data_IF_591188110633
#
_entry.id   IF_591188110633
#
_cell.length_a   1.000
_cell.length_b   1.000
_cell.length_c   1.000
_cell.angle_alpha   90.00
_cell.angle_beta   90.00
_cell.angle_gamma   90.00
#
_symmetry.space_group_name_H-M   'P 1'
#
loop_
_entity.id
_entity.type
_entity.pdbx_description
1 polymer ?
#
# COMPACT_ATOMS: atom_id res chain seq x y z
N UNK A 1 -7.83 10.72 36.05
CA UNK A 1 -8.10 9.66 34.84
C UNK A 1 -7.84 8.61 34.76
N UNK A 2 -6.68 8.13 35.44
CA UNK A 2 -5.78 6.81 35.14
C UNK A 2 -6.41 5.69 35.98
N UNK A 3 -7.34 6.07 36.72
CA UNK A 3 -7.84 5.10 38.22
C UNK A 3 -9.27 4.01 37.04
N UNK A 4 -9.72 4.38 36.22
CA UNK A 4 -10.37 3.83 35.30
C UNK A 4 -10.36 2.57 34.67
N UNK A 5 -9.50 2.93 33.64
CA UNK A 5 -8.51 2.39 32.52
C UNK A 5 -8.16 0.91 33.10
N UNK A 6 -7.76 0.76 34.19
CA UNK A 6 -6.82 -0.56 34.37
C UNK A 6 -8.11 -0.99 34.98
N UNK A 7 -9.26 -0.65 35.43
CA UNK A 7 -10.31 -1.96 35.91
C UNK A 7 -11.42 -2.52 34.53
N UNK A 8 -11.09 -2.10 33.36
CA UNK A 8 -11.49 -2.55 32.80
C UNK A 8 -11.03 -3.70 31.35
N UNK A 9 -9.46 -3.27 31.82
CA UNK A 9 -8.75 -4.44 31.54
C UNK A 9 -8.90 -5.82 31.57
N UNK A 10 -8.74 -5.80 33.16
CA UNK A 10 -9.22 -6.91 33.78
C UNK A 10 -10.36 -7.17 34.28
N UNK A 11 -11.58 -6.65 33.35
CA UNK A 11 -12.96 -7.73 33.33
C UNK A 11 -12.78 -8.05 32.49
N UNK A 12 -12.01 -7.45 30.90
CA UNK A 12 -12.24 -8.51 29.94
C UNK A 12 -11.57 -9.80 29.82
N UNK A 13 -10.24 -9.79 30.30
CA UNK A 13 -9.73 -10.69 30.50
C UNK A 13 -10.46 -11.86 31.24
N UNK A 14 -11.12 -11.55 32.20
CA UNK A 14 -11.69 -12.63 33.16
C UNK A 14 -12.81 -13.04 32.25
N UNK A 15 -13.57 -12.63 31.47
CA UNK A 15 -14.57 -13.43 29.95
C UNK A 15 -14.10 -14.26 29.12
N UNK A 16 -12.81 -14.24 29.00
CA UNK A 16 -11.52 -15.05 27.87
C UNK A 16 -11.41 -16.59 28.61
N UNK A 17 -11.45 -16.80 29.75
CA UNK A 17 -10.88 -18.24 30.10
C UNK A 17 -11.99 -18.77 31.03
N UNK A 18 -13.17 -18.57 30.81
CA UNK A 18 -14.69 -19.54 31.34
C UNK A 18 -15.06 -20.02 30.25
N UNK A 19 -14.68 -20.47 28.88
CA UNK A 19 -15.26 -20.63 27.54
C UNK A 19 -14.92 -22.28 27.01
N UNK A 20 -13.91 -22.78 28.09
CA UNK A 20 -12.98 -24.21 28.16
C UNK A 20 -13.02 -25.43 28.88
N UNK A 21 -14.72 -25.70 28.97
CA UNK A 21 -14.22 -26.89 29.02
C UNK A 21 -15.75 -27.78 29.39
N UNK A 22 -15.86 -29.23 29.07
CA UNK A 22 -16.97 -29.78 28.98
C UNK A 22 -18.12 -29.60 28.05
N UNK A 23 -18.19 -30.52 27.04
CA UNK A 23 -19.21 -32.29 27.40
C UNK A 23 -18.61 -33.41 26.37
N UNK A 24 -17.98 -34.32 26.88
CA UNK A 24 -18.39 -35.96 26.49
C UNK A 24 -19.72 -36.37 26.07
N UNK A 25 -19.61 -37.51 25.37
CA UNK A 25 -20.86 -38.13 25.32
C UNK A 25 -21.20 -38.63 23.88
N UNK A 26 -21.12 -39.43 23.11
CA UNK A 26 -20.66 -41.30 23.76
C UNK A 26 -21.78 -41.73 22.91
N UNK A 27 -21.45 -42.95 22.26
CA UNK A 27 -22.16 -44.30 21.60
C UNK A 27 -23.74 -44.03 21.44
N UNK A 28 -23.54 -44.97 19.94
CA UNK A 28 -24.56 -46.40 19.89
C UNK A 28 -24.33 -46.90 18.57
N UNK A 29 -24.14 -47.60 18.30
CA UNK A 29 -24.00 -48.89 17.68
C UNK A 29 -25.64 -49.55 17.53
N UNK A 30 -26.57 -49.55 16.57
CA UNK A 30 -27.09 -50.82 16.15
C UNK A 30 -27.44 -51.11 14.99
N UNK A 31 -27.96 -52.23 14.60
CA UNK A 31 -28.08 -53.47 13.58
C UNK A 31 -29.05 -53.49 13.05
N UNK A 32 -28.94 -54.08 11.65
CA UNK A 32 -30.31 -54.82 10.71
C UNK A 32 -31.80 -54.66 11.13
N UNK A 33 -32.26 -53.82 9.62
CA UNK A 33 -33.65 -54.07 9.18
C UNK A 33 -34.10 -54.77 7.93
N UNK A 34 -34.05 -55.91 7.63
CA UNK A 34 -34.42 -56.31 6.85
C UNK A 34 -36.07 -56.54 6.97
N UNK A 35 -36.80 -55.88 5.77
CA UNK A 35 -37.83 -56.47 5.30
C UNK A 35 -38.39 -56.62 3.98
N UNK A 36 -38.67 -58.02 3.42
CA UNK A 36 -38.68 -58.27 2.40
C UNK A 36 -40.50 -57.94 2.17
N UNK A 37 -41.12 -57.63 0.93
CA UNK A 37 -42.16 -57.24 0.84
C UNK A 37 -43.02 -58.02 -0.40
N UNK A 38 -42.70 -58.86 -0.97
CA UNK A 38 -43.67 -59.86 -2.15
C UNK A 38 -44.73 -59.14 -2.34
N UNK A 39 -45.23 -58.98 -3.17
CA UNK A 39 -46.26 -58.16 -3.64
C UNK A 39 -46.26 -58.16 -5.56
N UNK A 40 -46.42 -59.79 -6.09
CA UNK A 40 -46.77 -59.49 -7.87
C UNK A 40 -48.34 -59.91 -7.49
N UNK A 41 -48.60 -58.76 -8.74
CA UNK A 41 -50.15 -58.98 -9.98
C UNK A 41 -49.60 -58.57 -11.03
N UNK A 42 -50.18 -59.43 -12.01
CA UNK A 42 -50.11 -59.67 -12.93
C UNK A 42 -50.50 -58.48 -14.37
N UNK A 43 -49.62 -58.47 -15.45
CA UNK A 43 -49.72 -58.09 -16.69
C UNK A 43 -51.38 -56.59 -17.01
N UNK A 44 -50.72 -55.93 -17.60
CA UNK A 44 -51.25 -55.36 -19.11
C UNK A 44 -50.95 -54.69 -20.08
N UNK A 45 -50.50 -55.74 -20.85
CA UNK A 45 -49.68 -54.80 -22.47
C UNK A 45 -50.71 -54.58 -22.81
N UNK A 46 -50.67 -52.82 -22.99
CA UNK A 46 -51.21 -51.68 -23.65
C UNK A 46 -50.33 -50.77 -24.48
N UNK A 47 -50.12 -51.05 -25.29
CA UNK A 47 -49.46 -49.68 -26.21
C UNK A 47 -50.03 -48.38 -26.08
N UNK A 48 -48.74 -47.95 -24.55
CA UNK A 48 -49.10 -46.17 -24.26
C UNK A 48 -48.77 -45.79 -26.10
N UNK A 49 -49.42 -45.01 -26.65
CA UNK A 49 -48.68 -43.62 -27.66
C UNK A 49 -48.71 -42.87 -27.01
N UNK A 50 -47.25 -42.80 -27.17
CA UNK A 50 -46.56 -41.47 -26.82
C UNK A 50 -46.86 -40.48 -27.55
N UNK A 51 -47.30 -38.88 -26.76
CA UNK A 51 -47.43 -37.76 -27.84
C UNK A 51 -46.22 -37.64 -28.06
N UNK A 52 -46.29 -37.41 -29.53
CA UNK A 52 -44.96 -36.25 -30.52
C UNK A 52 -45.01 -34.51 -29.66
N UNK A 53 -44.08 -34.99 -28.50
CA UNK A 53 -43.72 -33.30 -28.45
C UNK A 53 -43.20 -32.66 -29.24
N UNK A 54 -43.72 -32.35 -30.15
CA UNK A 54 -43.43 -31.35 -31.34
C UNK A 54 -43.23 -29.04 -30.72
N UNK A 55 -42.18 -29.63 -29.55
CA UNK A 55 -41.74 -28.01 -29.14
C UNK A 55 -40.08 -28.15 -29.27
N UNK A 56 -39.83 -26.75 -29.68
CA UNK A 56 -38.16 -26.10 -30.25
C UNK A 56 -37.87 -26.84 -28.58
N UNK A 57 -36.54 -28.07 -28.81
CA UNK A 57 -35.87 -28.29 -27.29
C UNK A 57 -35.11 -26.85 -26.91
N UNK A 58 -35.52 -26.84 -26.07
CA UNK A 58 -34.21 -25.27 -25.47
C UNK A 58 -32.84 -26.12 -25.30
N UNK A 59 -32.20 -25.08 -26.16
CA UNK A 59 -30.52 -25.68 -26.18
C UNK A 59 -30.36 -25.29 -24.24
N UNK A 60 -29.86 -26.54 -24.27
CA UNK A 60 -29.19 -26.45 -22.60
C UNK A 60 -28.12 -25.28 -22.85
N UNK A 61 -28.52 -24.23 -21.73
CA UNK A 61 -27.73 -23.30 -21.59
C UNK A 61 -26.30 -24.01 -20.61
N UNK A 62 -25.11 -23.48 -20.60
CA UNK A 62 -23.97 -24.18 -20.43
C UNK A 62 -23.89 -23.69 -18.96
N UNK A 63 -24.31 -25.24 -18.23
CA UNK A 63 -24.28 -24.84 -16.76
C UNK A 63 -23.16 -24.77 -15.91
N UNK A 64 -23.35 -23.93 -15.39
CA UNK A 64 -21.63 -23.06 -14.93
C UNK A 64 -20.96 -24.01 -14.30
N UNK A 65 -19.43 -24.47 -14.81
CA UNK A 65 -18.47 -25.20 -14.17
C UNK A 65 -17.98 -24.89 -12.61
N UNK A 66 -17.41 -23.67 -12.56
CA UNK A 66 -16.98 -22.84 -11.65
C UNK A 66 -18.12 -21.99 -10.98
N UNK A 67 -18.82 -22.41 -9.39
CA UNK A 67 -19.88 -21.79 -8.39
C UNK A 67 -19.61 -20.75 -7.69
N UNK A 68 -18.40 -21.68 -6.92
CA UNK A 68 -18.11 -20.93 -5.46
C UNK A 68 -16.62 -21.14 -5.54
N UNK A 69 -16.13 -20.39 -4.16
CA UNK A 69 -15.00 -20.24 -4.31
C UNK A 69 -14.00 -21.14 -4.10
N UNK A 70 -14.67 -22.77 -4.03
CA UNK A 70 -13.73 -23.82 -3.19
C UNK A 70 -13.26 -24.35 -4.64
N UNK A 71 -14.18 -24.37 -6.02
CA UNK A 71 -14.09 -24.60 -7.05
C UNK A 71 -13.06 -23.46 -7.86
N UNK A 72 -12.96 -22.71 -7.51
CA UNK A 72 -12.53 -21.30 -8.51
C UNK A 72 -11.17 -21.71 -7.58
N UNK A 73 -10.52 -21.80 -6.19
CA UNK A 73 -9.47 -21.98 -5.74
C UNK A 73 -8.47 -23.62 -6.65
N UNK A 74 -9.66 -24.35 -6.79
CA UNK A 74 -9.14 -25.89 -7.37
C UNK A 74 -8.96 -25.82 -9.01
N UNK A 75 -9.54 -25.64 -8.86
CA UNK A 75 -9.08 -25.18 -10.93
C UNK A 75 -8.30 -24.11 -11.23
N UNK A 76 -7.97 -23.36 -10.30
CA UNK A 76 -6.83 -22.40 -10.36
C UNK A 76 -4.91 -23.41 -9.94
N UNK A 77 -5.45 -24.10 -8.89
CA UNK A 77 -4.57 -25.28 -8.38
C UNK A 77 -3.89 -26.20 -9.34
N UNK A 78 -4.99 -26.55 -9.80
CA UNK A 78 -4.76 -27.69 -11.28
C UNK A 78 -4.05 -26.91 -12.37
N UNK A 79 -4.19 -25.83 -12.37
CA UNK A 79 -3.68 -25.09 -13.39
C UNK A 79 -2.15 -24.82 -13.31
N UNK A 80 -1.88 -24.33 -12.07
CA UNK A 80 -0.38 -24.15 -11.23
C UNK A 80 0.56 -25.10 -11.16
N UNK A 81 -0.19 -26.29 -10.75
CA UNK A 81 0.40 -27.70 -10.62
C UNK A 81 0.81 -28.41 -11.58
N UNK A 82 0.64 -28.10 -12.74
CA UNK A 82 1.57 -28.52 -14.10
C UNK A 82 2.64 -28.55 -14.28
N UNK A 83 3.07 -27.40 -13.50
CA UNK A 83 5.00 -27.28 -13.18
C UNK A 83 5.27 -27.27 -11.83
N UNK A 84 4.64 -26.61 -10.69
CA UNK A 84 5.25 -26.63 -9.59
C UNK A 84 4.41 -27.28 -8.64
N UNK A 85 4.71 -27.96 -7.53
CA UNK A 85 4.25 -28.34 -6.33
C UNK A 85 3.82 -26.74 -5.59
N UNK A 86 2.39 -26.58 -5.74
CA UNK A 86 1.72 -25.56 -4.85
C UNK A 86 0.61 -25.93 -3.81
N UNK A 87 0.78 -25.80 -2.87
CA UNK A 87 -0.62 -26.18 -2.12
C UNK A 87 -1.54 -25.53 -1.89
N UNK A 88 -3.12 -25.55 -1.95
CA UNK A 88 -4.33 -25.01 -1.74
C UNK A 88 -4.14 -23.95 -0.79
N UNK A 89 -3.77 -23.93 0.09
CA UNK A 89 -3.44 -23.06 1.27
C UNK A 89 -2.30 -21.85 0.87
N UNK A 90 -1.67 -21.79 -0.09
CA UNK A 90 -1.12 -20.94 -0.44
C UNK A 90 -1.68 -19.89 -1.52
N UNK A 91 -3.38 -20.12 -1.67
CA UNK A 91 -4.26 -19.40 -2.48
C UNK A 91 -5.03 -18.56 -1.88
N UNK A 92 -5.14 -18.15 -2.34
CA UNK A 92 -6.67 -16.70 -1.42
C UNK A 92 -7.46 -16.48 -3.12
N UNK A 93 -8.87 -16.35 -3.06
CA UNK A 93 -9.67 -16.09 -3.69
C UNK A 93 -10.70 -15.17 -3.21
N UNK A 94 -11.08 -14.69 -4.10
CA UNK A 94 -11.96 -13.43 -3.90
C UNK A 94 -13.18 -13.33 -5.17
N UNK A 95 -13.83 -12.74 -4.82
CA UNK A 95 -14.87 -12.35 -5.92
C UNK A 95 -14.77 -11.16 -6.86
N UNK A 96 -14.22 -11.51 -7.94
CA UNK A 96 -14.23 -10.44 -8.98
C UNK A 96 -15.84 -9.65 -9.44
N UNK A 97 -15.58 -8.76 -10.36
CA UNK A 97 -16.58 -7.48 -10.62
C UNK A 97 -17.62 -8.28 -11.36
N UNK A 98 -17.27 -8.87 -12.07
CA UNK A 98 -18.02 -9.16 -13.26
C UNK A 98 -18.50 -10.71 -13.24
N UNK A 99 -18.43 -11.25 -11.62
CA UNK A 99 -18.64 -12.90 -11.08
C UNK A 99 -17.46 -13.67 -11.37
N UNK A 100 -16.37 -13.37 -12.09
CA UNK A 100 -15.21 -14.32 -12.17
C UNK A 100 -14.79 -14.30 -11.13
N UNK A 101 -14.00 -15.11 -10.68
CA UNK A 101 -13.05 -15.02 -9.40
C UNK A 101 -11.63 -14.77 -9.66
N UNK A 102 -11.08 -14.42 -8.59
CA UNK A 102 -9.66 -13.30 -8.53
C UNK A 102 -9.08 -14.60 -7.75
N UNK A 103 -8.19 -14.79 -8.38
CA UNK A 103 -7.07 -16.24 -7.63
C UNK A 103 -5.68 -15.61 -7.39
N UNK A 104 -5.32 -15.71 -6.12
CA UNK A 104 -3.58 -14.90 -6.21
C UNK A 104 -3.02 -15.81 -4.66
N UNK A 105 -1.53 -15.28 -4.99
CA UNK A 105 -0.90 -16.04 -4.23
C UNK A 105 -1.15 -14.88 -2.58
N UNK A 106 -1.34 -15.94 -1.32
CA UNK A 106 -1.12 -15.42 -0.16
C UNK A 106 -0.23 -14.42 0.21
N UNK A 107 0.01 -13.61 1.22
CA UNK A 107 1.02 -13.08 2.07
C UNK A 107 1.82 -14.29 2.65
N UNK A 108 3.09 -14.42 2.23
CA UNK A 108 3.65 -15.29 2.67
C UNK A 108 3.86 -16.39 2.30
N UNK A 109 3.28 -16.49 1.50
CA UNK A 109 3.57 -17.76 0.25
C UNK A 109 4.64 -18.32 -0.38
N UNK A 110 5.44 -19.57 -0.36
CA UNK A 110 6.62 -19.45 -0.71
C UNK A 110 6.74 -18.89 -2.47
N UNK A 111 5.77 -19.23 -3.15
CA UNK A 111 5.52 -19.03 -4.66
C UNK A 111 4.77 -18.20 -4.83
N UNK A 112 5.06 -16.97 -5.28
CA UNK A 112 4.30 -16.06 -6.22
C UNK A 112 4.20 -16.57 -7.55
N UNK A 113 3.29 -16.59 -7.74
CA UNK A 113 2.52 -16.76 -9.32
C UNK A 113 1.50 -15.80 -9.74
N UNK A 114 1.36 -14.47 -9.65
CA UNK A 114 0.61 -13.07 -9.91
C UNK A 114 -0.40 -13.80 -9.89
N UNK A 115 -1.90 -12.81 -10.33
CA UNK A 115 -3.00 -12.63 -10.11
C UNK A 115 -3.59 -13.20 -11.14
N UNK A 116 -4.87 -13.89 -11.15
CA UNK A 116 -5.23 -14.72 -12.32
C UNK A 116 -7.01 -14.42 -11.91
N UNK A 117 -7.64 -14.86 -13.57
CA UNK A 117 -9.19 -14.97 -13.26
C UNK A 117 -9.64 -16.16 -13.65
N UNK A 118 -10.26 -16.25 -12.56
CA UNK A 118 -11.17 -17.62 -13.41
C UNK A 118 -12.46 -17.51 -13.69
N UNK A 119 -13.60 -17.77 -14.80
CA UNK A 119 -14.34 -17.45 -14.89
C UNK A 119 -15.65 -18.55 -14.96
N UNK A 120 -16.67 -18.67 -14.79
CA UNK A 120 -17.76 -19.18 -14.52
C UNK A 120 -17.56 -20.60 -15.45
N UNK A 121 -16.63 -20.43 -16.41
CA UNK A 121 -16.73 -21.90 -17.79
C UNK A 121 -15.62 -22.24 -17.17
N UNK A 122 -14.43 -21.98 -16.23
CA UNK A 122 -13.34 -22.76 -15.32
C UNK A 122 -11.87 -22.25 -16.21
N UNK A 123 -12.38 -21.24 -17.44
CA UNK A 123 -11.10 -21.03 -17.86
C UNK A 123 -9.96 -20.19 -17.05
N UNK A 124 -9.01 -20.09 -16.65
CA UNK A 124 -8.06 -19.76 -16.21
C UNK A 124 -7.39 -18.47 -17.03
N UNK A 125 -6.98 -17.47 -16.90
CA UNK A 125 -6.59 -15.99 -17.39
C UNK A 125 -5.77 -15.75 -16.50
N UNK A 126 -4.83 -15.25 -16.86
CA UNK A 126 -3.51 -14.16 -16.50
C UNK A 126 -4.37 -12.68 -15.94
N UNK A 127 -4.50 -11.95 -14.81
CA UNK A 127 -4.88 -10.36 -14.92
C UNK A 127 -3.83 -9.40 -14.80
N UNK A 128 -2.49 -9.96 -14.01
CA UNK A 128 -1.34 -9.02 -14.32
C UNK A 128 0.16 -9.61 -14.93
N UNK A 129 0.37 -8.99 -15.58
CA UNK A 129 1.89 -9.17 -15.95
C UNK A 129 2.79 -10.54 -15.59
N UNK A 130 2.55 -10.90 -14.15
CA UNK A 130 3.26 -12.15 -13.53
C UNK A 130 2.55 -13.05 -13.74
N UNK A 131 1.14 -13.07 -13.85
CA UNK A 131 0.03 -14.32 -14.16
C UNK A 131 0.67 -14.42 -15.77
N UNK A 132 0.76 -13.44 -16.94
CA UNK A 132 1.40 -13.53 -17.93
C UNK A 132 2.80 -14.60 -18.16
N UNK A 133 3.66 -14.05 -17.49
CA UNK A 133 4.68 -14.74 -17.54
C UNK A 133 4.84 -16.32 -17.11
N UNK A 134 4.10 -16.60 -16.01
CA UNK A 134 3.46 -17.85 -15.46
C UNK A 134 2.64 -18.35 -16.50
N UNK A 135 1.70 -17.88 -17.27
CA UNK A 135 1.06 -18.51 -18.32
C UNK A 135 2.05 -18.81 -19.71
N UNK A 136 3.25 -18.38 -19.93
CA UNK A 136 4.33 -18.24 -20.70
C UNK A 136 4.56 -20.04 -20.23
N UNK A 137 5.33 -19.69 -18.82
CA UNK A 137 6.11 -20.78 -18.14
C UNK A 137 5.22 -22.49 -18.39
N UNK A 138 4.02 -22.08 -18.13
CA UNK A 138 3.59 -23.42 -17.76
C UNK A 138 3.04 -24.20 -19.68
N UNK A 139 2.64 -22.97 -20.14
CA UNK A 139 2.61 -23.59 -22.08
C UNK A 139 3.81 -23.95 -22.39
N UNK A 140 4.88 -23.43 -21.87
CA UNK A 140 6.53 -24.03 -22.87
C UNK A 140 6.31 -25.52 -22.35
N UNK A 141 5.56 -25.88 -21.51
CA UNK A 141 6.13 -27.29 -20.98
C UNK A 141 6.89 -26.79 -19.59
N UNK A 142 6.89 -25.70 -18.95
CA UNK A 142 7.96 -25.67 -17.56
C UNK A 142 9.27 -25.79 -18.03
N UNK A 143 9.60 -24.77 -19.22
CA UNK A 143 11.14 -24.13 -19.29
C UNK A 143 11.29 -23.21 -18.26
N UNK A 144 12.16 -23.52 -17.01
CA UNK A 144 12.81 -22.67 -16.34
C UNK A 144 13.19 -21.47 -17.07
N UNK A 145 13.76 -21.52 -17.73
CA UNK A 145 14.61 -19.86 -18.63
C UNK A 145 13.46 -18.89 -18.74
N UNK A 146 11.96 -19.29 -18.81
CA UNK A 146 10.85 -18.01 -19.01
C UNK A 146 10.88 -17.43 -17.42
N UNK A 147 10.83 -18.72 -16.71
CA UNK A 147 10.86 -18.07 -14.98
C UNK A 147 12.11 -17.54 -14.88
N UNK A 148 12.89 -16.48 -14.92
CA UNK A 148 14.00 -16.22 -14.08
C UNK A 148 13.39 -15.31 -13.18
N UNK A 149 13.99 -15.50 -11.80
CA UNK A 149 13.73 -14.68 -10.72
C UNK A 149 14.36 -13.70 -11.21
N UNK A 150 14.05 -12.12 -11.51
CA UNK A 150 14.58 -11.24 -11.18
C UNK A 150 15.70 -11.05 -10.00
N UNK A 151 16.94 -10.86 -9.89
CA UNK A 151 17.56 -10.21 -8.87
C UNK A 151 17.35 -9.34 -7.88
N UNK A 152 15.97 -8.50 -8.88
CA UNK A 152 15.69 -7.46 -7.97
C UNK A 152 13.91 -8.08 -7.48
N UNK A 153 13.51 -9.08 -7.45
CA UNK A 153 12.30 -9.22 -7.29
C UNK A 153 11.72 -8.68 -5.88
N UNK A 154 10.75 -8.15 -5.85
CA UNK A 154 10.36 -7.64 -4.62
C UNK A 154 8.81 -8.44 -3.90
N UNK A 155 9.28 -9.30 -3.21
CA UNK A 155 8.49 -9.84 -2.57
C UNK A 155 7.39 -9.12 -1.25
N UNK A 156 8.04 -8.68 -0.58
CA UNK A 156 7.56 -8.12 0.90
C UNK A 156 7.42 -6.91 1.28
N UNK A 157 6.53 -5.95 1.55
CA UNK A 157 6.29 -5.00 2.07
C UNK A 157 7.75 -4.93 2.39
N UNK A 158 8.29 -4.68 2.97
CA UNK A 158 9.92 -4.50 3.49
C UNK A 158 10.70 -4.79 2.47
N UNK A 159 10.61 -5.34 1.66
CA UNK A 159 11.22 -5.18 -0.18
C UNK A 159 10.83 -4.01 -0.65
N UNK A 160 9.62 -3.69 -0.79
CA UNK A 160 8.86 -2.44 -1.30
C UNK A 160 9.46 -1.44 -1.14
N UNK A 161 8.70 -1.05 0.42
CA UNK A 161 9.81 -0.17 1.21
C UNK A 161 11.23 0.15 0.78
N UNK A 162 11.98 -1.14 1.03
CA UNK A 162 13.42 -0.82 1.07
C UNK A 162 13.85 -0.27 -0.46
N UNK A 163 13.47 -0.87 -1.17
CA UNK A 163 13.59 -0.64 -2.65
C UNK A 163 12.91 0.94 -2.97
N UNK A 164 11.73 1.44 -2.74
CA UNK A 164 11.60 2.84 -2.55
C UNK A 164 12.82 3.49 -1.81
N UNK A 165 13.32 3.45 -1.07
CA UNK A 165 13.68 4.46 -0.06
C UNK A 165 15.71 4.29 -0.52
N UNK A 166 15.73 3.34 -1.15
CA UNK A 166 16.86 3.13 -1.63
C UNK A 166 17.01 4.12 -3.14
N UNK A 167 15.87 3.85 -3.74
CA UNK A 167 15.74 4.57 -4.88
C UNK A 167 15.67 6.58 -4.77
N UNK A 168 14.76 7.06 -3.36
CA UNK A 168 15.00 8.58 -3.08
C UNK A 168 15.90 8.47 -2.35
N UNK A 169 16.68 7.64 -1.32
CA UNK A 169 17.44 8.07 -0.78
C UNK A 169 19.15 8.54 -1.79
N UNK A 170 18.99 8.35 -3.04
CA UNK A 170 19.91 8.90 -3.58
C UNK A 170 20.31 10.31 -3.70
N UNK A 171 19.12 10.97 -3.15
CA UNK A 171 18.56 12.71 -2.96
C UNK A 171 18.39 12.83 -1.60
N UNK A 172 17.76 12.21 -0.98
CA UNK A 172 17.25 12.41 -0.05
C UNK A 172 17.85 11.36 1.25
N UNK A 173 19.78 11.06 1.14
CA UNK A 173 20.14 9.83 2.35
C UNK A 173 19.93 10.33 4.03
N UNK A 174 19.06 11.14 4.42
CA UNK A 174 18.39 10.98 5.73
C UNK A 174 17.16 10.53 6.10
N UNK A 175 16.86 10.56 4.88
CA UNK A 175 15.09 9.73 5.09
C UNK A 175 15.35 7.90 6.01
N UNK A 176 14.50 7.88 6.81
CA UNK A 176 14.31 6.77 7.51
C UNK A 176 13.65 5.75 6.60
N UNK A 177 13.38 4.35 6.75
CA UNK A 177 12.36 3.49 6.18
C UNK A 177 11.18 3.34 7.09
N UNK A 178 11.23 4.03 8.30
CA UNK A 178 10.31 3.58 9.52
C UNK A 178 9.16 5.05 8.57
N UNK A 179 9.42 6.18 7.49
CA UNK A 179 8.62 7.20 6.74
C UNK A 179 7.60 6.17 6.21
N UNK A 180 7.48 5.15 5.65
CA UNK A 180 6.76 4.16 4.66
C UNK A 180 5.82 3.49 5.29
N UNK A 181 4.74 2.89 4.75
CA UNK A 181 3.90 1.58 4.72
C UNK A 181 4.21 1.04 3.38
N UNK A 182 3.62 0.15 3.07
CA UNK A 182 3.42 -0.75 2.10
C UNK A 182 2.37 -1.24 1.94
N UNK A 183 1.18 -1.48 0.86
CA UNK A 183 -0.18 -2.58 0.63
C UNK A 183 0.13 -2.87 -0.70
N UNK A 184 -0.23 -4.21 -0.81
CA UNK A 184 -0.36 -4.75 -2.13
C UNK A 184 -1.28 -4.90 -2.65
N UNK A 185 -1.42 -3.76 -3.70
CA UNK A 185 -2.31 -3.30 -4.84
C UNK A 185 -2.48 -5.12 -5.54
N UNK A 186 -4.12 -5.46 -5.03
CA UNK A 186 -4.25 -6.31 -5.62
C UNK A 186 -4.51 -6.46 -7.21
N UNK A 187 -5.30 -5.16 -7.85
CA UNK A 187 -5.37 -5.28 -9.42
C UNK A 187 -4.38 -5.60 -9.50
N UNK A 188 -3.18 -4.89 -9.26
CA UNK A 188 -1.71 -4.82 -10.07
C UNK A 188 -1.05 -5.70 -9.91
N UNK A 189 -1.08 -6.39 -8.51
CA UNK A 189 0.01 -7.26 -8.23
C UNK A 189 1.35 -6.39 -7.36
N UNK A 190 1.55 -5.17 -7.53
CA UNK A 190 2.34 -4.02 -7.50
C UNK A 190 1.92 -3.52 -5.79
N UNK A 191 3.05 -3.25 -5.40
CA UNK A 191 2.85 -2.29 -4.10
C UNK A 191 2.61 -1.32 -3.72
N UNK A 192 1.79 -0.46 -3.32
CA UNK A 192 1.37 1.07 -3.07
C UNK A 192 2.36 1.60 -1.67
N UNK A 193 3.15 2.23 -2.00
CA UNK A 193 4.17 2.63 -1.14
C UNK A 193 3.86 3.96 -0.35
N UNK A 194 3.07 4.31 0.50
CA UNK A 194 2.74 5.38 1.07
C UNK A 194 3.11 5.92 2.04
N UNK A 195 4.22 7.19 2.11
CA UNK A 195 4.46 8.29 3.62
C UNK A 195 3.30 7.75 4.69
N UNK A 196 3.45 7.75 6.02
CA UNK A 196 2.76 7.27 6.70
C UNK A 196 2.44 9.13 7.34
N UNK A 197 1.48 8.82 7.96
CA UNK A 197 0.51 9.88 8.78
C UNK A 197 1.68 10.47 10.14
N UNK A 198 2.38 9.98 10.37
CA UNK A 198 3.37 10.44 11.57
C UNK A 198 4.70 11.18 10.62
N UNK A 199 4.77 10.38 9.61
CA UNK A 199 6.35 11.18 9.37
C UNK A 199 6.34 12.73 9.06
N UNK A 200 7.26 13.63 9.59
CA UNK A 200 7.42 14.97 9.22
C UNK A 200 7.41 15.37 7.69
N UNK A 201 7.40 14.38 6.89
CA UNK A 201 8.24 14.56 5.40
C UNK A 201 6.89 13.58 4.56
N UNK A 202 6.47 14.36 3.91
CA UNK A 202 5.15 13.49 2.63
C UNK A 202 5.89 13.43 1.80
N UNK A 203 6.65 12.09 1.13
CA UNK A 203 7.27 11.61 -0.24
C UNK A 203 6.24 11.24 -1.56
N UNK A 204 4.79 11.31 -1.00
CA UNK A 204 3.90 11.17 -1.57
C UNK A 204 3.27 9.43 -2.42
N UNK A 205 2.77 8.86 -3.26
CA UNK A 205 2.07 7.70 -3.05
C UNK A 205 2.86 6.86 -4.39
N UNK A 206 3.61 5.78 -4.25
CA UNK A 206 4.18 5.27 -5.05
C UNK A 206 3.82 3.55 -5.40
N UNK A 207 4.04 3.38 -6.86
CA UNK A 207 3.71 2.12 -7.37
C UNK A 207 5.10 1.13 -7.59
N UNK A 208 5.53 0.45 -6.63
CA UNK A 208 6.58 -0.48 -6.66
C UNK A 208 6.19 -2.13 -7.18
N UNK A 209 6.88 -2.03 -8.48
CA UNK A 209 6.53 -3.37 -9.20
C UNK A 209 7.45 -4.12 -9.13
N UNK A 210 7.02 -5.50 -8.84
CA UNK A 210 7.91 -7.14 -8.65
C UNK A 210 9.33 -6.45 -9.53
N UNK A 211 9.85 -5.99 -10.24
CA UNK A 211 10.98 -6.07 -11.22
C UNK A 211 11.69 -4.79 -10.23
N UNK A 212 11.36 -4.05 -9.49
CA UNK A 212 12.01 -2.89 -8.81
C UNK A 212 11.52 -1.90 -9.55
N UNK A 213 10.92 -1.98 -10.37
CA UNK A 213 10.38 -0.58 -11.48
C UNK A 213 9.62 0.18 -10.16
N UNK A 214 9.67 1.46 -10.55
CA UNK A 214 8.79 2.26 -9.79
C UNK A 214 8.73 3.41 -10.18
N UNK A 215 7.25 3.81 -10.05
CA UNK A 215 6.30 5.01 -10.95
C UNK A 215 5.51 5.50 -9.52
N UNK A 216 5.69 7.44 -9.76
CA UNK A 216 4.65 7.75 -9.06
C UNK A 216 3.40 7.41 -8.98
N UNK A 217 1.93 7.66 -8.62
CA UNK A 217 0.80 7.62 -8.37
C UNK A 217 0.31 9.08 -7.81
N UNK A 218 0.72 9.75 -7.19
CA UNK A 218 0.54 11.24 -7.21
C UNK A 218 1.17 12.53 -7.83
N UNK A 219 1.11 13.32 -7.26
CA UNK A 219 1.54 14.78 -8.08
C UNK A 219 2.36 15.02 -7.24
N UNK A 220 2.30 14.75 -5.55
CA UNK A 220 3.70 14.95 -4.67
C UNK A 220 4.57 13.94 -5.18
N UNK A 221 4.75 12.56 -5.52
CA UNK A 221 5.20 11.71 -5.67
C UNK A 221 6.26 12.10 -7.13
N UNK A 222 5.62 12.67 -7.57
CA UNK A 222 5.74 13.13 -9.07
C UNK A 222 7.11 14.28 -8.93
N UNK A 223 6.54 15.04 -7.94
CA UNK A 223 7.71 16.17 -8.22
C UNK A 223 8.87 15.49 -7.09
N UNK A 224 8.92 14.48 -6.69
CA UNK A 224 9.93 13.84 -5.82
C UNK A 224 10.85 12.87 -6.85
N UNK A 225 10.21 12.67 -7.62
CA UNK A 225 10.71 11.70 -8.72
C UNK A 225 11.53 12.81 -9.57
N UNK A 226 11.36 13.83 -10.00
CA UNK A 226 11.97 15.04 -11.02
C UNK A 226 13.73 14.97 -9.69
N UNK A 227 13.34 15.35 -9.02
CA UNK A 227 14.54 15.81 -7.61
C UNK A 227 15.18 14.62 -8.15
N UNK A 228 14.98 13.26 -7.96
CA UNK A 228 15.78 12.51 -8.00
C UNK A 228 16.45 11.51 -9.44
N UNK A 229 15.97 11.92 -10.56
CA UNK A 229 15.66 12.04 -11.29
C UNK A 229 16.80 13.19 -11.99
N UNK A 230 16.91 14.05 -11.86
CA UNK A 230 17.97 15.13 -12.01
C UNK A 230 19.23 14.72 -11.67
N UNK A 231 19.41 13.88 -9.98
CA UNK A 231 20.50 13.53 -9.91
C UNK A 231 20.99 12.38 -10.80
N UNK A 232 20.23 11.70 -11.09
CA UNK A 232 20.59 10.59 -11.93
C UNK A 232 21.66 10.61 -13.62
N UNK A 233 20.55 11.70 -13.59
CA UNK A 233 21.49 12.79 -14.94
C UNK A 233 22.90 12.84 -15.14
N UNK A 234 23.17 13.20 -13.51
CA UNK A 234 24.25 14.10 -13.91
C UNK A 234 25.66 13.17 -13.24
N UNK A 235 26.40 13.59 -13.92
CA UNK A 235 28.02 13.13 -13.87
C UNK A 235 29.24 13.64 -12.65
N UNK A 236 28.56 14.16 -11.91
CA UNK A 236 29.38 14.95 -10.78
C UNK A 236 29.06 15.05 -9.58
N UNK A 237 29.46 15.15 -8.69
CA UNK A 237 29.14 15.22 -7.53
C UNK A 237 28.98 16.19 -6.77
N UNK A 238 28.17 16.59 -5.72
CA UNK A 238 27.79 17.94 -5.25
C UNK A 238 26.89 18.97 -5.68
N UNK A 239 27.41 19.51 -7.15
CA UNK A 239 27.11 20.31 -7.82
C UNK A 239 25.40 20.01 -8.21
N UNK A 240 25.55 18.59 -8.84
CA UNK A 240 24.22 17.86 -9.02
C UNK A 240 23.40 18.33 -8.11
N UNK A 241 23.26 17.66 -7.06
CA UNK A 241 22.49 17.38 -5.77
C UNK A 241 22.09 18.59 -5.45
N UNK A 242 23.08 20.00 -5.27
CA UNK A 242 22.32 21.41 -4.79
C UNK A 242 21.48 21.66 -6.30
N UNK A 243 21.81 21.16 -7.90
CA UNK A 243 21.09 21.90 -8.85
C UNK A 243 19.57 20.91 -8.73
N UNK A 244 19.72 19.97 -8.24
CA UNK A 244 18.50 18.65 -8.31
C UNK A 244 17.64 18.93 -6.92
N UNK A 245 17.87 19.97 -6.24
CA UNK A 245 17.04 20.34 -4.43
C UNK A 245 16.82 19.25 -3.67
N UNK A 246 18.39 17.92 -3.95
CA UNK A 246 18.14 16.40 -3.71
C UNK A 246 18.57 16.77 -2.29
N UNK A 247 18.86 17.52 -0.86
CA UNK A 247 18.68 17.92 0.54
C UNK A 247 18.25 18.44 0.58
N UNK A 248 17.23 19.11 1.35
CA UNK A 248 16.53 20.22 2.05
C UNK A 248 17.87 20.98 2.67
N UNK A 249 18.19 22.31 2.43
CA UNK A 249 18.66 22.68 3.34
C UNK A 249 18.21 23.02 4.76
N UNK A 250 17.01 22.88 4.82
CA UNK A 250 16.51 22.91 6.21
C UNK A 250 15.30 21.44 6.65
N UNK A 251 16.36 20.83 6.81
CA UNK A 251 15.57 19.15 7.77
C UNK A 251 15.10 19.17 8.70
N UNK A 252 15.57 20.82 9.68
CA UNK A 252 14.59 20.48 11.04
C UNK A 252 13.75 22.12 11.09
N UNK A 253 13.52 21.74 12.43
CA UNK A 253 12.78 23.66 12.70
C UNK A 253 14.09 24.14 13.09
N UNK A 254 15.05 23.48 13.84
CA UNK A 254 16.25 23.92 14.30
C UNK A 254 17.43 25.07 12.99
N UNK A 255 17.07 24.05 12.10
CA UNK A 255 17.05 24.41 10.76
C UNK A 255 16.91 25.38 10.22
N UNK A 256 15.52 25.82 10.24
CA UNK A 256 14.52 26.65 9.83
C UNK A 256 15.06 27.65 10.72
N UNK A 257 14.99 28.14 11.79
CA UNK A 257 15.34 28.96 12.73
C UNK A 257 16.52 29.67 12.92
N UNK A 258 17.78 28.53 12.35
CA UNK A 258 19.26 29.38 12.11
C UNK A 258 19.23 30.06 10.95
N UNK A 259 18.37 29.15 9.83
CA UNK A 259 18.56 30.17 8.81
C UNK A 259 17.70 31.75 8.59
N UNK A 260 16.68 31.61 9.34
CA UNK A 260 16.17 33.29 9.57
C UNK A 260 16.99 33.64 10.56
N UNK A 261 17.64 33.26 11.30
CA UNK A 261 18.81 33.87 12.35
C UNK A 261 19.95 34.28 11.66
N UNK A 262 20.05 33.93 10.48
CA UNK A 262 21.29 34.03 9.74
C UNK A 262 20.88 35.44 8.82
N UNK A 263 19.67 35.35 8.72
CA UNK A 263 19.59 36.71 7.97
C UNK A 263 19.03 38.14 8.62
N UNK A 264 18.64 37.57 10.11
CA UNK A 264 18.40 38.85 10.64
C UNK A 264 19.54 39.23 11.76
N UNK A 265 20.50 38.42 12.15
CA UNK A 265 21.29 38.51 12.92
C UNK A 265 22.17 40.28 12.93
N UNK A 266 22.45 39.95 11.15
CA UNK A 266 23.53 41.68 10.97
C UNK A 266 22.84 43.09 11.87
N UNK A 267 21.28 42.99 11.81
CA UNK A 267 20.40 44.07 11.96
C UNK A 267 19.93 43.82 13.35
N UNK A 268 19.79 42.94 13.49
CA UNK A 268 18.76 42.41 15.35
C UNK A 268 19.89 41.75 15.92
N UNK A 269 20.95 41.83 16.21
CA UNK A 269 21.79 40.62 17.17
C UNK A 269 21.55 40.08 18.31
N UNK A 270 20.71 40.83 18.94
CA UNK A 270 19.95 40.86 20.07
C UNK A 270 18.56 40.14 19.89
N UNK A 271 18.65 39.33 19.05
CA UNK A 271 17.12 38.46 18.96
C UNK A 271 17.47 37.28 20.19
N UNK A 272 17.07 36.81 20.77
CA UNK A 272 17.40 35.57 20.96
C UNK A 272 17.01 34.33 20.17
N UNK A 273 17.57 33.85 19.60
CA UNK A 273 17.08 32.87 18.55
C UNK A 273 15.97 31.57 19.49
N UNK A 274 16.01 31.24 20.66
CA UNK A 274 15.19 30.62 21.18
C UNK A 274 13.50 31.32 21.27
N UNK A 275 13.60 32.76 21.49
CA UNK A 275 12.12 33.48 21.01
C UNK A 275 11.72 32.95 19.85
N UNK A 276 12.31 32.46 18.81
CA UNK A 276 11.45 32.07 17.47
C UNK A 276 10.95 30.64 17.60
N UNK A 277 9.76 30.24 17.43
CA UNK A 277 9.19 28.97 17.72
C UNK A 277 9.25 28.48 15.68
N UNK A 278 9.66 27.91 15.70
CA UNK A 278 9.47 26.86 14.56
C UNK A 278 8.27 25.76 14.47
N UNK A 279 7.32 25.78 13.35
CA UNK A 279 6.36 24.72 13.38
C UNK A 279 6.57 24.05 11.93
N UNK A 280 6.71 22.87 11.82
CA UNK A 280 6.35 22.12 10.68
C UNK A 280 4.70 22.74 9.61
N UNK A 281 4.82 22.82 8.59
CA UNK A 281 3.36 22.95 8.24
C UNK A 281 3.14 22.05 6.85
N UNK A 282 2.83 21.02 7.05
CA UNK A 282 3.16 19.44 5.99
C UNK A 282 1.79 20.14 4.99
N UNK A 283 1.23 21.11 4.62
CA UNK A 283 0.22 20.82 3.78
C UNK A 283 1.07 21.78 2.80
N UNK A 284 1.68 22.36 2.98
CA UNK A 284 2.52 23.47 2.45
C UNK A 284 3.94 23.17 2.40
N UNK A 285 4.19 22.49 2.76
CA UNK A 285 5.74 21.88 3.09
C UNK A 285 6.79 22.88 2.97
N UNK A 286 6.53 23.70 4.20
CA UNK A 286 7.33 24.55 4.99
C UNK A 286 7.41 24.79 6.31
N UNK A 287 8.38 25.36 6.74
CA UNK A 287 8.36 25.78 8.14
C UNK A 287 8.07 26.89 8.03
N UNK A 288 6.66 27.05 9.11
CA UNK A 288 5.99 28.31 9.87
C UNK A 288 7.00 28.91 11.03
N UNK A 289 7.68 29.96 10.62
CA UNK A 289 8.49 30.66 11.88
C UNK A 289 8.04 31.92 12.41
N UNK A 290 7.53 31.80 13.96
CA UNK A 290 6.86 32.84 14.63
C UNK A 290 7.87 33.46 15.32
N UNK A 291 8.05 35.03 15.63
CA UNK A 291 8.83 35.54 16.37
C UNK A 291 7.83 35.76 17.83
N UNK A 292 8.83 35.76 19.12
CA UNK A 292 7.72 36.27 20.21
C UNK A 292 8.01 37.47 21.07
N UNK A 293 9.01 38.15 20.35
CA UNK A 293 9.71 39.07 20.44
C UNK A 293 8.62 40.54 19.67
N UNK A 294 8.38 41.53 20.23
CA UNK A 294 7.30 42.55 19.71
C UNK A 294 8.02 42.84 17.95
N UNK A 295 7.50 43.77 17.24
CA UNK A 295 7.88 44.23 16.06
C UNK A 295 8.92 45.00 15.88
N UNK A 296 9.88 45.16 15.44
CA UNK A 296 10.29 45.89 14.58
C UNK A 296 9.93 47.66 14.45
N UNK A 297 8.43 47.73 14.07
CA UNK A 297 7.81 48.55 13.98
C UNK A 297 7.15 48.73 15.41
N UNK A 298 6.72 49.89 15.58
CA UNK A 298 6.34 50.57 16.72
C UNK A 298 4.85 50.63 16.53
N UNK A 299 4.44 51.05 15.07
CA UNK A 299 2.72 50.88 14.62
C UNK A 299 1.84 50.40 14.26
N UNK A 300 2.83 49.04 14.16
CA UNK A 300 1.56 47.84 14.25
C UNK A 300 1.35 47.07 15.45
N UNK A 301 -0.13 46.92 15.96
CA UNK A 301 -0.25 46.35 17.16
C UNK A 301 0.17 45.18 17.02
N UNK A 302 0.74 45.01 18.69
CA UNK A 302 1.57 44.11 19.26
C UNK A 302 1.55 42.63 18.49
N UNK A 303 2.18 42.61 17.00
CA UNK A 303 1.76 41.04 16.33
C UNK A 303 3.10 40.13 16.52
N UNK A 304 3.29 39.54 16.40
CA UNK A 304 4.34 38.39 16.48
C UNK A 304 4.35 38.63 14.50
N UNK A 305 5.84 38.52 14.27
CA UNK A 305 6.28 38.30 13.20
C UNK A 305 6.18 36.79 12.48
N UNK A 306 6.05 36.87 11.26
CA UNK A 306 5.43 35.11 11.11
C UNK A 306 6.00 35.07 9.45
N UNK A 307 7.20 34.04 9.58
CA UNK A 307 7.86 33.45 8.13
C UNK A 307 7.13 32.46 7.68
N UNK A 308 7.45 32.11 6.68
CA UNK A 308 7.54 30.82 5.78
C UNK A 308 8.88 30.61 5.44
N UNK A 309 8.85 29.32 5.49
CA UNK A 309 10.67 29.23 5.13
C UNK A 309 10.79 27.99 4.39
N UNK A 310 11.25 27.70 3.34
CA UNK A 310 11.23 26.83 2.34
C UNK A 310 12.12 25.57 2.61
N UNK A 311 12.08 24.08 2.34
CA UNK A 311 13.07 23.61 2.17
C UNK A 311 14.45 23.94 1.65
N UNK A 312 14.05 24.81 0.17
CA UNK A 312 15.70 25.20 -0.36
C UNK A 312 16.18 26.36 0.80
N UNK A 313 15.57 26.18 2.02
CA UNK A 313 16.17 27.69 2.53
C UNK A 313 15.56 29.00 2.12
N UNK A 314 14.45 29.21 1.38
CA UNK A 314 14.03 30.63 0.95
C UNK A 314 13.36 30.84 2.10
N UNK A 315 13.19 32.12 2.30
CA UNK A 315 12.43 32.85 3.53
C UNK A 315 11.25 33.83 3.15
N UNK A 316 10.16 34.01 3.39
CA UNK A 316 8.96 34.69 2.78
C UNK A 316 8.69 35.45 3.77
N UNK A 317 8.24 36.49 4.15
CA UNK A 317 7.42 37.05 5.38
C UNK A 317 6.34 37.11 4.65
N UNK A 318 5.55 37.42 6.05
CA UNK A 318 3.88 36.68 5.55
C UNK A 318 3.02 37.38 6.53
N UNK A 319 2.91 38.89 6.97
CA UNK A 319 2.65 39.51 7.43
C UNK A 319 3.16 41.03 7.71
N UNK A 320 2.58 42.14 8.05
CA UNK A 320 3.17 43.60 8.12
C UNK A 320 4.61 43.41 8.76
N UNK A 321 4.91 43.25 10.37
CA UNK A 321 5.76 42.72 10.95
C UNK A 321 6.73 42.03 10.61
N UNK A 322 6.37 41.00 9.83
CA UNK A 322 7.76 39.89 8.95
C UNK A 322 7.90 41.12 7.76
N UNK A 323 7.41 41.66 6.93
CA UNK A 323 8.00 42.25 6.25
C UNK A 323 8.48 43.96 6.22
N UNK A 324 8.56 44.44 7.50
CA UNK A 324 9.19 45.81 8.05
C UNK A 324 10.26 45.31 8.65
N UNK A 325 10.64 43.94 9.15
CA UNK A 325 11.66 43.41 9.51
C UNK A 325 12.42 42.41 8.59
N UNK A 326 11.74 42.32 7.69
CA UNK A 326 12.43 41.96 6.88
C UNK A 326 13.61 43.54 5.76
N UNK A 327 12.72 44.52 5.19
CA UNK A 327 12.81 45.62 4.64
C UNK A 327 14.02 45.69 4.98
N UNK A 328 14.43 46.45 6.88
CA UNK A 328 15.40 46.75 7.44
C UNK A 328 16.91 45.75 7.25
N UNK A 329 16.39 44.46 7.48
CA UNK A 329 17.59 43.02 7.30
C UNK A 329 18.34 43.32 5.61
N UNK A 330 17.30 43.38 4.75
CA UNK A 330 17.60 43.22 3.49
C UNK A 330 18.30 44.65 2.77
N UNK A 331 17.93 45.65 3.80
CA UNK A 331 18.00 47.16 3.40
C UNK A 331 19.94 47.42 3.60
N UNK A 332 19.89 46.45 4.80
CA UNK A 332 21.54 46.77 5.47
C UNK A 332 21.48 47.96 6.12
N UNK A 333 20.42 48.76 6.33
CA UNK A 333 20.46 50.26 7.22
C UNK A 333 19.65 49.84 8.72
N UNK A 334 20.94 49.25 9.23
CA UNK A 334 20.87 48.99 10.50
C UNK A 334 22.10 49.68 11.18
#
# INVERSE_FOLDING_TARGET
>A
MKTKFQRQIVLILLCLLAAVVVSCGGDDEEDQGLVSGEGGSERSNAPTMIPEFSGPIPTPSPVPVVTDESTAVRVMWVHLTKCVPVEVTHLDVQQGVRGEWMVMPIQGSPQEFGTWRVDQSGDVTPHNARGELWQKYIESECDTSILQPAANDVLTDGDAVTTLWAHLARCIPEMSLGVFSAQKDRRTGAWVVVTVPESQDDYGVWSVKRDANIEPLNDRAAEVSKMVGAVAGSKGGDKSELAAGCSPVIGSGDDARRRLWTHLSPCYPTIDPNSISTTWDPSNHLWVAVSKERPADTTAKDTPSVWHITRDGNILAKNLSAESTWAVANTGNC
#
